data_IF_497403918754
#
_entry.id   IF_497403918754
#
_cell.length_a   1.000
_cell.length_b   1.000
_cell.length_c   1.000
_cell.angle_alpha   90.00
_cell.angle_beta   90.00
_cell.angle_gamma   90.00
#
_symmetry.space_group_name_H-M   'P 1'
#
loop_
_entity.id
_entity.type
_entity.pdbx_description
1 polymer ?
#
# COMPACT_ATOMS: atom_id res chain seq x y z
N UNK A 1 19.93 1.40 10.76
CA UNK A 1 18.15 1.69 10.99
C UNK A 1 17.87 -0.23 10.75
N UNK A 2 17.38 -0.51 11.73
CA UNK A 2 17.16 -2.29 11.85
C UNK A 2 15.58 -2.40 11.85
N UNK A 3 14.96 -1.61 12.62
CA UNK A 3 13.24 -1.91 12.63
C UNK A 3 11.90 -0.36 11.30
N UNK A 4 11.06 -1.06 11.35
CA UNK A 4 10.17 -0.37 10.29
C UNK A 4 8.93 -0.45 10.86
N UNK A 5 8.37 0.42 11.70
CA UNK A 5 7.24 0.71 12.16
C UNK A 5 6.29 1.19 11.21
N UNK A 6 5.16 0.49 10.47
CA UNK A 6 4.12 0.94 9.57
C UNK A 6 2.81 1.13 10.21
N UNK A 7 2.13 1.96 9.61
CA UNK A 7 0.89 2.73 9.87
C UNK A 7 -0.21 2.81 8.35
N UNK A 8 -1.31 3.04 8.39
CA UNK A 8 -2.34 2.77 7.90
C UNK A 8 -3.20 3.74 8.19
N UNK A 9 -3.70 4.29 7.03
CA UNK A 9 -4.63 5.28 7.28
C UNK A 9 -6.11 5.26 6.38
N UNK A 10 -7.42 5.14 6.98
CA UNK A 10 -8.07 4.77 6.39
C UNK A 10 -8.50 6.01 4.89
N UNK A 11 -8.42 6.19 3.93
CA UNK A 11 -9.45 7.27 3.15
C UNK A 11 -11.01 7.37 3.39
N UNK A 12 -11.45 8.24 3.47
CA UNK A 12 -13.32 8.39 3.38
C UNK A 12 -14.03 7.65 2.35
N UNK A 13 -14.88 6.80 2.83
CA UNK A 13 -15.23 6.26 1.87
C UNK A 13 -16.24 6.77 0.76
N UNK A 14 -17.08 7.88 1.42
CA UNK A 14 -17.85 8.32 0.38
C UNK A 14 -17.72 9.17 -0.81
N UNK A 15 -16.02 9.65 -0.57
CA UNK A 15 -15.69 10.13 -1.30
C UNK A 15 -14.67 9.24 -2.44
N UNK A 16 -14.21 8.18 -2.08
CA UNK A 16 -13.29 6.86 -2.70
C UNK A 16 -14.48 6.51 -3.75
N UNK A 17 -15.71 6.06 -3.16
CA UNK A 17 -16.88 5.41 -4.08
C UNK A 17 -16.81 6.34 -5.02
N UNK A 18 -16.66 7.86 -5.18
CA UNK A 18 -17.03 8.20 -6.84
C UNK A 18 -15.59 8.42 -7.43
N UNK A 19 -14.47 7.57 -7.18
CA UNK A 19 -13.29 7.49 -8.35
C UNK A 19 -14.22 7.48 -9.92
N UNK A 20 -13.65 7.68 -11.03
CA UNK A 20 -12.92 8.06 -11.47
C UNK A 20 -12.62 9.87 -10.79
N UNK A 21 -13.92 10.42 -10.08
CA UNK A 21 -14.05 11.98 -9.85
C UNK A 21 -13.16 12.77 -9.25
N UNK A 22 -13.10 13.91 -9.41
CA UNK A 22 -12.47 14.76 -8.77
C UNK A 22 -12.81 14.99 -7.21
N UNK A 23 -14.02 14.59 -6.65
CA UNK A 23 -13.74 14.61 -5.35
C UNK A 23 -13.93 13.21 -4.73
N UNK A 24 -13.21 12.24 -6.00
CA UNK A 24 -12.98 11.39 -4.85
C UNK A 24 -10.76 11.88 -4.87
N UNK A 25 -10.42 13.04 -5.24
CA UNK A 25 -9.29 12.94 -5.18
C UNK A 25 -8.65 13.81 -3.67
N UNK A 26 -9.89 14.21 -3.21
CA UNK A 26 -9.84 14.92 -1.78
C UNK A 26 -9.32 13.64 -0.97
N UNK A 27 -10.05 12.61 -1.01
CA UNK A 27 -9.86 11.37 0.07
C UNK A 27 -7.90 11.14 -0.45
N UNK A 28 -7.30 11.14 -1.00
CA UNK A 28 -5.78 10.78 -1.17
C UNK A 28 -5.37 11.87 -0.44
N UNK A 29 -5.79 13.30 -1.03
CA UNK A 29 -5.23 14.40 -0.76
C UNK A 29 -4.83 14.64 1.05
N UNK A 30 -6.23 14.35 1.41
CA UNK A 30 -6.89 14.42 2.98
C UNK A 30 -5.68 12.69 3.78
N UNK A 31 -5.82 11.45 3.15
CA UNK A 31 -4.77 10.80 3.44
C UNK A 31 -3.23 10.78 3.77
N UNK A 32 -2.77 11.71 2.64
CA UNK A 32 -1.52 12.29 2.75
C UNK A 32 -1.30 12.90 3.84
N UNK A 33 -2.20 14.28 4.04
CA UNK A 33 -1.87 14.82 5.40
C UNK A 33 -1.68 14.01 6.18
N UNK A 34 -2.61 13.07 6.92
CA UNK A 34 -2.70 12.47 8.05
C UNK A 34 -1.45 11.13 7.96
N UNK A 35 -1.02 10.90 7.06
CA UNK A 35 0.12 9.72 7.24
C UNK A 35 1.01 10.71 7.20
N UNK A 36 1.35 12.10 6.76
CA UNK A 36 3.02 12.61 7.30
C UNK A 36 2.65 13.33 8.35
N UNK A 37 1.21 13.70 9.42
CA UNK A 37 1.31 14.02 10.64
C UNK A 37 1.55 13.08 11.43
N UNK A 38 0.94 11.91 11.28
CA UNK A 38 1.26 10.59 11.85
C UNK A 38 2.62 10.02 12.12
N UNK A 39 3.29 10.26 10.90
CA UNK A 39 4.95 9.38 11.01
C UNK A 39 5.55 10.65 11.24
N UNK A 40 5.39 11.79 11.15
CA UNK A 40 6.35 12.85 11.99
C UNK A 40 6.23 12.70 13.39
N UNK A 41 4.89 12.81 13.77
CA UNK A 41 4.66 12.44 15.58
C UNK A 41 5.23 11.33 16.04
N UNK A 42 5.30 10.40 15.42
CA UNK A 42 5.68 8.85 15.99
C UNK A 42 7.34 9.41 16.00
N UNK A 43 7.71 9.73 14.89
CA UNK A 43 9.60 9.63 14.54
C UNK A 43 9.72 10.95 15.82
N UNK A 44 9.30 12.23 15.76
CA UNK A 44 9.56 13.16 16.93
C UNK A 44 8.96 12.53 18.01
N UNK A 45 8.33 11.43 18.43
CA UNK A 45 8.43 10.66 19.82
C UNK A 45 9.89 9.85 20.30
N UNK A 46 9.80 9.30 18.96
CA UNK A 46 11.13 8.04 19.12
C UNK A 46 12.12 8.89 19.30
N UNK A 47 12.66 9.99 18.83
CA UNK A 47 13.54 10.97 18.29
C UNK A 47 13.76 11.92 20.28
N UNK A 48 12.61 11.68 20.82
CA UNK A 48 13.06 12.47 22.40
C UNK A 48 13.20 11.07 23.07
N UNK A 49 12.68 9.79 22.88
CA UNK A 49 13.47 8.49 23.44
C UNK A 49 15.02 7.85 23.61
N UNK A 50 15.44 8.94 22.59
CA UNK A 50 16.90 8.64 22.35
C UNK A 50 17.66 7.96 21.12
N UNK A 51 16.66 7.54 20.46
CA UNK A 51 16.75 5.95 19.11
C UNK A 51 16.53 7.16 17.96
N UNK A 52 16.97 6.88 16.96
CA UNK A 52 16.79 7.77 15.31
C UNK A 52 15.38 6.83 15.05
N UNK A 53 15.28 8.05 14.17
CA UNK A 53 13.66 7.77 13.71
C UNK A 53 13.39 8.42 12.15
N UNK A 54 13.45 8.26 11.38
CA UNK A 54 13.04 8.54 10.01
C UNK A 54 11.45 8.14 8.98
N UNK A 55 11.06 9.63 9.16
CA UNK A 55 9.72 9.42 8.80
C UNK A 55 9.63 9.22 7.25
N UNK A 56 8.58 8.51 6.73
CA UNK A 56 8.66 8.46 5.15
C UNK A 56 7.33 8.11 4.99
N UNK A 57 7.02 8.59 3.88
CA UNK A 57 5.09 8.62 3.47
C UNK A 57 5.30 7.80 2.39
N UNK A 58 5.97 8.17 0.96
CA UNK A 58 5.64 7.41 -0.39
C UNK A 58 7.45 7.03 -1.07
N UNK A 59 8.22 7.82 -0.24
CA UNK A 59 9.87 7.76 -0.52
C UNK A 59 10.80 6.95 -0.05
N UNK A 60 11.61 7.00 0.19
CA UNK A 60 12.74 5.91 0.69
C UNK A 60 13.09 4.40 0.79
N UNK A 61 11.79 3.62 0.64
CA UNK A 61 11.18 2.40 0.44
C UNK A 61 9.99 2.10 -0.03
N UNK A 62 9.98 0.50 -0.54
CA UNK A 62 8.24 0.52 -0.96
C UNK A 62 7.19 0.47 0.01
N UNK A 63 6.20 0.49 0.10
CA UNK A 63 5.29 0.67 1.44
C UNK A 63 4.38 -0.99 1.14
N UNK A 64 4.21 -1.31 0.39
CA UNK A 64 3.30 -2.87 0.56
C UNK A 64 4.08 -3.81 1.07
N UNK A 65 5.09 -4.03 0.79
CA UNK A 65 6.19 -5.42 1.05
C UNK A 65 6.05 -5.36 2.35
N UNK A 66 6.69 -4.15 3.43
CA UNK A 66 6.43 -3.84 4.82
C UNK A 66 5.04 -3.78 5.79
N UNK A 67 3.85 -2.95 4.82
CA UNK A 67 2.86 -3.59 5.35
C UNK A 67 2.05 -4.63 5.31
N UNK A 68 2.99 -5.79 4.64
CA UNK A 68 2.30 -6.75 4.29
C UNK A 68 3.49 -7.88 5.78
N UNK A 69 4.71 -7.18 5.63
CA UNK A 69 5.41 -8.14 7.06
C UNK A 69 5.13 -7.83 8.18
N UNK A 70 4.43 -6.41 8.47
CA UNK A 70 3.93 -5.78 10.17
C UNK A 70 2.40 -6.57 9.47
N UNK A 71 1.49 -7.60 9.13
CA UNK A 71 0.14 -8.20 8.71
C UNK A 71 -0.52 -7.46 8.84
N UNK A 72 -0.20 -6.03 8.35
CA UNK A 72 -1.48 -5.22 8.22
C UNK A 72 -2.36 -5.89 7.11
N UNK A 73 -2.26 -6.44 6.40
CA UNK A 73 -2.97 -6.91 5.27
C UNK A 73 -2.44 -7.79 4.04
N UNK A 74 -2.86 -7.93 3.04
CA UNK A 74 -2.54 -8.86 2.07
C UNK A 74 -2.25 -8.17 0.46
N UNK A 75 -1.60 -8.93 -0.24
CA UNK A 75 -1.55 -8.23 -1.60
C UNK A 75 -2.57 -9.04 -2.96
N UNK A 76 -3.22 -7.38 -3.29
CA UNK A 76 -4.34 -7.62 -4.40
C UNK A 76 -4.17 -7.57 -5.61
N UNK A 77 -4.77 -8.52 -6.59
CA UNK A 77 -4.81 -8.02 -7.91
C UNK A 77 -4.33 -6.62 -8.33
N UNK A 78 -5.05 -5.80 -7.84
CA UNK A 78 -5.51 -4.37 -8.20
C UNK A 78 -3.95 -3.78 -8.14
N UNK A 79 -3.18 -4.29 -7.35
CA UNK A 79 -1.60 -4.21 -6.80
C UNK A 79 -1.47 -3.25 -5.70
N UNK A 80 -2.47 -3.09 -4.35
CA UNK A 80 -2.55 -2.80 -3.60
C UNK A 80 -2.47 -3.42 -2.63
N UNK A 81 -2.67 -3.07 -1.09
CA UNK A 81 -2.39 -3.76 0.22
C UNK A 81 -3.90 -3.93 0.08
N UNK A 82 -4.53 -5.33 0.82
CA UNK A 82 -5.95 -5.47 1.35
C UNK A 82 -5.99 -5.59 2.88
N UNK A 83 -6.52 -4.82 3.70
CA UNK A 83 -6.20 -4.95 5.08
C UNK A 83 -7.84 -5.51 5.42
N UNK A 84 -8.15 -6.27 6.56
CA UNK A 84 -9.20 -6.83 6.97
C UNK A 84 -10.46 -5.32 6.91
N UNK A 85 -10.33 -4.55 7.86
CA UNK A 85 -11.40 -3.71 8.45
C UNK A 85 -11.72 -2.43 7.17
N UNK A 86 -10.61 -2.20 5.87
CA UNK A 86 -10.97 -0.98 4.84
C UNK A 86 -10.57 -1.55 3.81
N UNK A 87 -10.08 -2.75 3.56
CA UNK A 87 -9.62 -3.27 2.08
C UNK A 87 -8.69 -2.63 1.86
N UNK A 88 -8.60 -1.97 0.22
CA UNK A 88 -7.47 -1.40 -0.66
C UNK A 88 -7.85 -0.08 -0.04
N UNK A 89 -8.57 0.58 1.08
CA UNK A 89 -9.16 1.70 0.83
C UNK A 89 -8.20 2.56 2.01
N UNK A 90 -6.63 2.11 1.74
CA UNK A 90 -6.31 3.01 3.01
C UNK A 90 -4.13 3.35 2.16
N UNK A 91 -4.00 4.85 3.36
CA UNK A 91 -2.77 4.65 2.92
C UNK A 91 -1.97 4.84 3.46
N UNK A 92 -0.24 4.24 3.59
CA UNK A 92 0.64 3.71 4.05
C UNK A 92 2.03 4.83 4.85
N UNK A 93 1.72 5.00 5.77
CA UNK A 93 2.87 5.98 6.39
C UNK A 93 4.01 4.31 6.66
N UNK A 94 5.52 5.10 6.92
CA UNK A 94 5.98 4.34 7.86
C UNK A 94 7.54 4.84 8.45
N UNK A 95 7.87 4.49 9.72
CA UNK A 95 9.15 4.65 10.21
C UNK A 95 10.01 4.22 10.45
N UNK A 96 11.66 4.49 9.59
CA UNK A 96 12.90 3.64 9.99
C UNK A 96 13.47 3.73 10.96
N UNK A 97 13.92 2.90 12.13
CA UNK A 97 14.31 3.35 13.77
C UNK A 97 15.19 2.12 13.57
N UNK A 98 16.19 2.82 14.57
CA UNK A 98 17.13 1.55 15.50
C UNK A 98 16.40 1.37 17.14
N UNK A 99 15.35 2.44 17.55
CA UNK A 99 14.64 1.45 18.48
C UNK A 99 14.23 0.04 19.05
N UNK A 100 14.72 -0.61 19.64
CA UNK A 100 14.52 -1.74 20.03
C UNK A 100 12.66 -2.22 19.76
N UNK A 101 12.10 -3.10 19.05
CA UNK A 101 11.26 -3.67 19.10
C UNK A 101 10.69 -4.70 18.35
N UNK A 102 9.75 -5.68 18.73
CA UNK A 102 9.07 -6.71 18.52
C UNK A 102 8.82 -6.81 17.27
N UNK A 103 8.68 -7.35 16.57
CA UNK A 103 8.04 -7.49 15.10
C UNK A 103 6.69 -8.57 15.07
N UNK A 104 5.64 -7.30 14.35
CA UNK A 104 4.23 -8.62 14.19
C UNK A 104 4.65 -9.24 13.28
N UNK A 105 3.69 -10.44 12.57
CA UNK A 105 4.25 -11.45 11.59
C UNK A 105 2.74 -11.28 10.97
N UNK A 106 3.52 -11.96 9.78
CA UNK A 106 2.36 -11.54 8.17
C UNK A 106 0.86 -12.38 8.68
N UNK A 107 -0.21 -12.09 8.32
CA UNK A 107 -1.21 -12.07 8.25
C UNK A 107 -1.83 -12.91 6.94
N UNK A 108 -3.12 -13.94 6.90
CA UNK A 108 -3.96 -14.55 5.38
C UNK A 108 -4.77 -15.14 5.98
N UNK A 109 -5.62 -14.26 5.43
CA UNK A 109 -7.16 -14.16 5.54
C UNK A 109 -7.98 -13.94 4.10
N UNK A 110 -7.30 -14.88 2.95
CA UNK A 110 -7.69 -15.22 1.41
C UNK A 110 -7.92 -14.86 0.38
N UNK A 111 -6.78 -13.48 0.75
CA UNK A 111 -7.31 -12.64 -0.81
C UNK A 111 -6.54 -13.07 -1.44
N UNK A 112 -5.77 -13.51 -1.87
CA UNK A 112 -4.67 -14.07 -2.75
C UNK A 112 -5.66 -15.40 -3.48
N UNK A 113 -6.59 -16.37 -2.61
CA UNK A 113 -7.31 -16.97 -3.28
C UNK A 113 -8.38 -16.48 -3.99
N UNK A 114 -8.79 -15.55 -3.52
CA UNK A 114 -10.12 -14.77 -4.05
C UNK A 114 -9.95 -14.27 -4.92
N UNK A 115 -8.58 -13.96 -5.24
CA UNK A 115 -8.21 -12.74 -6.54
C UNK A 115 -7.75 -13.85 -7.44
N UNK A 116 -7.77 -14.88 -7.68
CA UNK A 116 -6.83 -15.89 -8.17
C UNK A 116 -7.83 -16.68 -8.98
N UNK A 117 -8.71 -17.06 -8.10
CA UNK A 117 -9.63 -18.32 -8.57
C UNK A 117 -11.63 -17.61 -8.89
N UNK A 118 -11.62 -16.72 -8.36
CA UNK A 118 -12.46 -16.10 -7.98
C UNK A 118 -12.81 -14.37 -8.55
N UNK A 119 -12.23 -13.24 -8.08
CA UNK A 119 -12.46 -12.18 -8.27
C UNK A 119 -11.21 -11.33 -9.65
N UNK A 120 -12.34 -10.88 -10.31
CA UNK A 120 -11.35 -9.95 -11.27
C UNK A 120 -11.72 -8.57 -11.72
N UNK A 121 -12.74 -8.21 -10.81
CA UNK A 121 -13.78 -7.17 -10.67
C UNK A 121 -12.73 -5.75 -11.08
N UNK A 122 -11.74 -5.48 -10.48
CA UNK A 122 -10.79 -4.51 -10.79
C UNK A 122 -10.32 -4.67 -11.82
N UNK A 123 -9.88 -5.69 -12.52
CA UNK A 123 -9.22 -5.83 -13.74
C UNK A 123 -10.50 -5.59 -15.06
N UNK A 124 -11.54 -5.80 -14.89
CA UNK A 124 -12.86 -5.56 -15.33
C UNK A 124 -12.93 -4.12 -15.38
N UNK A 125 -12.93 -3.62 -14.33
CA UNK A 125 -13.49 -1.96 -13.96
C UNK A 125 -12.15 -1.04 -14.24
N UNK A 126 -10.88 -1.41 -14.54
CA UNK A 126 -9.94 -0.13 -14.53
C UNK A 126 -10.25 0.29 -16.37
N UNK A 127 -9.94 1.37 -16.46
CA UNK A 127 -10.22 2.49 -17.70
C UNK A 127 -9.04 2.09 -18.68
N UNK A 128 -7.97 2.41 -18.39
CA UNK A 128 -6.60 1.64 -18.82
C UNK A 128 -6.24 0.85 -19.40
N UNK A 129 -7.28 -0.48 -18.63
CA UNK A 129 -6.70 -1.95 -18.38
C UNK A 129 -5.18 -2.11 -18.11
N UNK A 130 -4.93 -1.69 -17.06
CA UNK A 130 -3.61 -1.09 -16.39
C UNK A 130 -3.58 -2.86 -16.01
N UNK A 131 -4.45 -3.27 -15.12
CA UNK A 131 -4.18 -4.88 -14.18
C UNK A 131 -4.81 -6.41 -15.07
N UNK A 132 -4.49 -6.76 -14.51
CA UNK A 132 -3.53 -8.20 -15.27
C UNK A 132 -5.07 -8.96 -14.86
N UNK A 133 -5.96 -9.71 -15.74
CA UNK A 133 -6.63 -10.81 -15.87
C UNK A 133 -6.16 -12.37 -15.34
N UNK A 134 -4.75 -12.53 -15.89
CA UNK A 134 -4.14 -13.67 -15.53
C UNK A 134 -3.53 -13.80 -14.18
N UNK A 135 -2.94 -14.85 -13.77
CA UNK A 135 -2.22 -15.31 -12.61
C UNK A 135 -1.00 -14.01 -12.49
N UNK A 136 -0.38 -14.43 -11.23
CA UNK A 136 0.75 -13.58 -10.99
C UNK A 136 2.11 -14.01 -11.56
N UNK A 137 3.02 -13.46 -12.36
CA UNK A 137 3.78 -13.37 -13.13
C UNK A 137 4.88 -13.06 -12.48
N UNK A 138 6.03 -13.30 -13.04
CA UNK A 138 7.50 -12.59 -12.63
C UNK A 138 7.47 -11.49 -13.90
N UNK A 139 6.52 -11.65 -15.02
CA UNK A 139 6.76 -10.30 -16.08
C UNK A 139 7.04 -8.92 -15.76
N UNK A 140 7.86 -8.25 -16.28
CA UNK A 140 8.42 -6.64 -16.58
C UNK A 140 7.46 -6.18 -17.53
N UNK A 141 6.20 -5.82 -16.92
CA UNK A 141 5.73 -4.90 -18.33
C UNK A 141 6.12 -3.50 -18.53
N UNK A 142 7.12 -2.66 -18.07
CA UNK A 142 7.69 -1.32 -17.92
C UNK A 142 8.78 -1.37 -17.14
N UNK A 143 9.24 -0.40 -16.90
CA UNK A 143 10.92 0.14 -16.42
C UNK A 143 10.45 0.17 -14.73
N UNK A 144 9.03 0.65 -14.57
CA UNK A 144 8.48 0.87 -12.96
C UNK A 144 7.82 -0.49 -12.27
N UNK A 145 8.47 -1.63 -13.14
CA UNK A 145 7.85 -2.85 -12.41
C UNK A 145 9.21 -3.53 -11.71
N UNK A 146 9.27 -4.13 -10.62
CA UNK A 146 10.02 -5.13 -9.93
C UNK A 146 10.42 -5.92 -10.47
N UNK A 147 11.92 -6.47 -10.36
CA UNK A 147 12.44 -7.41 -11.29
C UNK A 147 12.27 -8.51 -10.02
N UNK A 148 12.03 -9.93 -10.28
CA UNK A 148 12.46 -11.15 -9.86
C UNK A 148 11.46 -11.22 -8.98
N UNK A 149 10.38 -10.55 -9.32
CA UNK A 149 8.81 -10.74 -7.69
C UNK A 149 7.58 -11.13 -8.82
N UNK A 150 7.14 -12.31 -8.58
CA UNK A 150 5.96 -13.18 -8.80
C UNK A 150 4.92 -12.51 -8.04
N UNK A 151 3.83 -11.32 -8.99
CA UNK A 151 2.98 -10.85 -8.62
C UNK A 151 2.24 -10.43 -9.55
N UNK A 152 0.75 -10.03 -9.31
CA UNK A 152 -0.10 -9.34 -9.92
C UNK A 152 0.49 -7.78 -10.86
N UNK A 153 1.15 -8.04 -11.39
CA UNK A 153 1.93 -6.68 -11.76
C UNK A 153 1.04 -5.63 -12.61
N UNK A 154 0.69 -4.82 -11.63
CA UNK A 154 0.32 -3.45 -12.75
C UNK A 154 1.02 -2.69 -13.78
N UNK A 155 0.46 -2.27 -14.88
CA UNK A 155 1.08 -1.48 -16.27
C UNK A 155 0.71 0.40 -15.02
N UNK A 156 2.19 0.77 -14.70
CA UNK A 156 1.85 1.36 -14.21
C UNK A 156 1.92 2.70 -15.03
N UNK A 157 2.47 2.69 -16.27
CA UNK A 157 2.72 4.13 -17.58
C UNK A 157 1.25 3.73 -17.68
N UNK A 158 0.04 2.72 -17.85
CA UNK A 158 -1.06 2.72 -18.56
C UNK A 158 -2.22 3.78 -17.34
N UNK A 159 -1.75 3.33 -16.32
CA UNK A 159 -2.50 3.71 -14.99
C UNK A 159 -2.14 5.00 -14.90
N UNK A 160 -0.73 6.01 -15.20
CA UNK A 160 -0.31 6.82 -14.40
C UNK A 160 -0.89 7.98 -15.88
N UNK A 161 -1.26 7.40 -17.02
CA UNK A 161 -1.52 8.17 -17.83
C UNK A 161 -3.00 8.07 -18.09
N UNK A 162 -4.07 8.14 -17.66
CA UNK A 162 -5.21 8.21 -17.67
C UNK A 162 -5.72 9.17 -16.79
#
# INVERSE_FOLDING_TARGET
MSNVIVIVTAMNYEAVKTYPSATAGIAVGHGYSKDCELAQNIATYILNLGYRAVACVNDTSLAIPYAIAAGLGEYGRNGLLITKDFGPRVRIGRIHTDLPLVHDQPISFGVREFCDSTCQRCAAACPPKAISFGAPEARIPNQSSIIGIRKWQVDAERCFKF
#
